data_IF_850396014004
#
_entry.id   IF_850396014004
#
_cell.length_a   1.000
_cell.length_b   1.000
_cell.length_c   1.000
_cell.angle_alpha   90.00
_cell.angle_beta   90.00
_cell.angle_gamma   90.00
#
_symmetry.space_group_name_H-M   'P 1'
#
loop_
_entity.id
_entity.type
_entity.pdbx_description
1 polymer ?
#
# COMPACT_ATOMS: atom_id res chain seq x y z
N UNK A 1 -18.07 -18.55 43.93
CA UNK A 1 -17.09 -17.54 43.58
C UNK A 1 -16.18 -18.46 42.82
N UNK A 2 -15.34 -18.41 41.95
CA UNK A 2 -14.57 -18.94 41.57
C UNK A 2 -13.82 -18.13 40.62
N UNK A 3 -12.73 -17.51 40.78
CA UNK A 3 -12.10 -16.68 40.19
C UNK A 3 -10.61 -17.34 39.84
N UNK A 4 -10.69 -17.64 37.79
CA UNK A 4 -9.58 -18.18 37.19
C UNK A 4 -8.37 -16.73 36.55
N UNK A 5 -7.53 -17.17 37.62
CA UNK A 5 -6.03 -16.17 37.06
C UNK A 5 -5.30 -16.96 36.23
N UNK A 6 -5.26 -17.04 35.18
CA UNK A 6 -4.79 -17.77 33.89
C UNK A 6 -2.77 -17.13 34.20
N UNK A 7 -2.43 -16.38 35.14
CA UNK A 7 -0.92 -15.41 35.04
C UNK A 7 0.06 -16.64 36.37
N UNK A 8 -0.83 -17.42 36.76
CA UNK A 8 0.31 -18.44 37.49
C UNK A 8 0.75 -19.29 37.02
N UNK A 9 0.09 -20.02 36.23
CA UNK A 9 0.24 -21.40 35.36
C UNK A 9 1.90 -20.37 34.26
N UNK A 10 2.32 -19.84 33.91
CA UNK A 10 3.12 -19.12 33.05
C UNK A 10 4.56 -18.98 33.57
N UNK A 11 4.03 -18.71 35.19
CA UNK A 11 5.56 -18.31 35.37
C UNK A 11 6.39 -20.01 35.76
N UNK A 12 5.15 -20.43 35.84
CA UNK A 12 5.36 -22.58 36.70
C UNK A 12 6.36 -22.90 35.16
N UNK A 13 5.77 -22.67 34.27
CA UNK A 13 6.82 -23.28 33.24
C UNK A 13 8.00 -22.45 32.83
N UNK A 14 7.99 -21.32 33.13
CA UNK A 14 9.36 -20.64 32.69
C UNK A 14 10.31 -20.84 33.96
N UNK A 15 10.20 -21.55 35.14
CA UNK A 15 10.96 -21.41 36.32
C UNK A 15 11.47 -23.15 36.27
N UNK A 16 10.85 -23.64 34.99
CA UNK A 16 11.53 -25.09 35.10
C UNK A 16 12.49 -25.61 34.20
N UNK A 17 12.59 -24.21 33.05
CA UNK A 17 13.96 -24.27 32.21
C UNK A 17 15.22 -23.42 32.47
N UNK A 18 15.48 -23.21 33.37
CA UNK A 18 16.59 -22.31 34.30
C UNK A 18 16.83 -23.06 35.03
N UNK A 19 17.89 -24.15 34.83
CA UNK A 19 18.59 -24.34 36.02
C UNK A 19 20.12 -23.73 35.57
N UNK A 20 20.80 -23.07 36.31
CA UNK A 20 22.26 -22.82 36.71
C UNK A 20 22.42 -21.08 36.41
N UNK A 21 22.10 -20.09 36.96
CA UNK A 21 23.30 -19.04 37.33
C UNK A 21 22.75 -18.22 38.65
N UNK A 22 23.15 -17.96 39.54
CA UNK A 22 22.97 -16.71 40.75
C UNK A 22 23.58 -15.81 40.15
N UNK A 23 22.43 -14.48 40.22
CA UNK A 23 23.16 -13.07 39.64
C UNK A 23 23.95 -12.58 40.81
N UNK A 24 24.90 -11.45 40.68
CA UNK A 24 25.78 -11.39 42.12
C UNK A 24 25.01 -10.35 42.79
N UNK A 25 25.49 -9.66 44.00
CA UNK A 25 24.53 -8.71 44.63
C UNK A 25 24.95 -7.09 44.46
N UNK A 26 24.30 -6.18 43.91
CA UNK A 26 24.24 -5.15 43.26
C UNK A 26 25.32 -4.39 44.23
N UNK A 27 26.71 -3.96 43.58
CA UNK A 27 27.96 -3.11 43.78
C UNK A 27 27.48 -1.69 44.00
N UNK A 28 27.47 -0.95 45.00
CA UNK A 28 27.30 0.50 44.76
C UNK A 28 28.23 1.25 43.51
N UNK A 29 27.59 2.71 43.15
CA UNK A 29 28.02 3.29 42.15
C UNK A 29 29.46 3.47 42.87
N UNK A 30 30.56 3.50 41.67
CA UNK A 30 31.82 4.40 41.66
C UNK A 30 31.86 5.22 40.82
N UNK A 31 32.46 6.30 41.10
CA UNK A 31 33.13 7.67 40.63
C UNK A 31 33.26 7.87 39.32
N UNK A 32 33.41 9.05 38.37
CA UNK A 32 33.66 8.97 37.24
C UNK A 32 34.90 9.35 36.92
N UNK A 33 35.25 8.34 36.05
CA UNK A 33 36.92 8.74 35.45
C UNK A 33 36.79 8.71 33.50
N UNK A 34 37.35 10.02 33.30
CA UNK A 34 36.75 9.63 31.26
C UNK A 34 37.99 8.79 31.14
N UNK A 35 37.73 7.37 30.42
CA UNK A 35 38.45 6.46 29.73
C UNK A 35 37.33 5.87 28.59
N UNK A 36 38.21 5.93 27.61
CA UNK A 36 37.51 5.57 26.34
C UNK A 36 37.02 4.11 26.57
N UNK A 37 35.88 3.65 26.01
CA UNK A 37 35.44 2.29 25.71
C UNK A 37 34.47 2.57 24.17
N UNK A 38 35.18 1.94 22.96
CA UNK A 38 34.39 1.61 22.02
C UNK A 38 33.50 0.55 22.25
N UNK A 39 31.99 0.89 22.80
CA UNK A 39 31.37 -0.34 22.86
C UNK A 39 30.63 -0.46 21.45
N UNK A 40 30.37 -1.60 21.26
CA UNK A 40 29.57 -2.32 20.14
C UNK A 40 28.61 -1.18 19.79
N UNK A 41 28.58 -0.34 18.63
CA UNK A 41 27.70 0.51 18.48
C UNK A 41 26.27 0.09 18.64
N UNK A 42 25.71 0.50 19.13
CA UNK A 42 24.44 0.14 19.10
C UNK A 42 23.30 0.23 17.65
N UNK A 43 22.73 -0.19 16.92
CA UNK A 43 22.09 -0.44 16.03
C UNK A 43 21.32 1.27 16.04
N UNK A 44 21.51 2.25 15.10
CA UNK A 44 21.10 3.14 15.35
C UNK A 44 19.16 3.30 15.04
N UNK A 45 18.51 3.22 15.95
CA UNK A 45 17.10 3.45 16.06
C UNK A 45 16.62 4.09 14.80
N UNK A 46 15.83 3.88 14.04
CA UNK A 46 15.02 4.48 13.43
C UNK A 46 14.29 5.97 13.35
N UNK A 47 14.12 7.09 12.79
CA UNK A 47 13.39 8.30 12.93
C UNK A 47 12.12 7.89 12.69
N UNK A 48 11.42 8.72 13.01
CA UNK A 48 9.80 8.74 12.78
C UNK A 48 9.25 8.47 11.57
N UNK A 49 10.35 9.55 10.36
CA UNK A 49 10.24 9.59 8.70
C UNK A 49 10.22 8.27 8.02
N UNK A 50 11.46 7.72 8.88
CA UNK A 50 12.17 6.37 8.01
C UNK A 50 11.81 4.94 8.64
N UNK A 51 10.96 4.81 9.59
CA UNK A 51 10.49 3.53 10.07
C UNK A 51 9.07 4.15 10.21
N UNK A 52 8.01 5.24 10.01
CA UNK A 52 6.73 4.86 9.91
C UNK A 52 6.03 5.59 9.04
N UNK A 53 6.77 6.75 8.24
CA UNK A 53 6.16 7.88 7.35
C UNK A 53 6.29 6.88 5.55
N UNK A 54 7.29 6.35 5.47
CA UNK A 54 7.92 6.32 4.09
C UNK A 54 7.66 4.76 4.16
N UNK A 55 7.56 3.97 5.27
CA UNK A 55 6.77 2.52 4.99
C UNK A 55 5.24 2.97 4.50
N UNK A 56 4.85 3.50 5.32
CA UNK A 56 3.29 3.98 5.48
C UNK A 56 3.00 4.23 3.87
N UNK A 57 3.71 5.59 3.89
CA UNK A 57 3.25 5.72 2.38
C UNK A 57 3.59 5.06 1.09
N UNK A 58 4.85 4.44 1.41
CA UNK A 58 4.86 2.82 0.37
C UNK A 58 3.61 1.98 -0.16
N UNK A 59 3.08 1.66 1.29
CA UNK A 59 2.26 0.87 1.26
C UNK A 59 0.61 1.04 0.71
N UNK A 60 0.28 2.62 1.09
CA UNK A 60 -1.23 2.97 0.62
C UNK A 60 -0.30 3.55 -0.90
N UNK A 61 0.60 4.02 -1.18
CA UNK A 61 0.99 4.33 -2.79
C UNK A 61 0.75 2.87 -3.52
N UNK A 62 -0.62 2.31 -3.49
CA UNK A 62 -0.32 0.89 -4.34
C UNK A 62 -0.78 0.99 -5.81
N UNK A 63 -0.50 0.17 -6.49
CA UNK A 63 -1.28 0.03 -8.03
C UNK A 63 -2.27 0.94 -8.35
N UNK A 64 -3.11 0.73 -7.54
CA UNK A 64 -4.05 2.23 -7.67
C UNK A 64 -4.17 3.34 -8.20
N UNK A 65 -3.13 3.67 -7.49
CA UNK A 65 -2.98 5.37 -7.92
C UNK A 65 -2.47 5.46 -9.69
N UNK A 66 -1.88 4.68 -9.87
CA UNK A 66 -1.15 4.81 -11.26
C UNK A 66 -1.77 3.96 -12.29
N UNK A 67 -2.71 3.10 -12.24
CA UNK A 67 -3.42 2.01 -13.23
C UNK A 67 -4.57 2.03 -12.88
N UNK A 68 -5.37 2.64 -11.84
CA UNK A 68 -7.22 2.57 -11.60
C UNK A 68 -7.42 3.98 -11.35
N UNK A 69 -6.83 4.80 -11.17
CA UNK A 69 -7.32 6.17 -10.77
C UNK A 69 -8.16 6.76 -12.29
N UNK A 70 -7.57 6.89 -13.27
CA UNK A 70 -8.26 6.68 -14.70
C UNK A 70 -9.51 6.26 -14.41
N UNK A 71 -9.73 4.94 -13.92
CA UNK A 71 -11.03 3.84 -13.83
C UNK A 71 -11.69 4.53 -13.14
N UNK A 72 -11.82 4.87 -12.02
CA UNK A 72 -12.58 5.33 -10.84
C UNK A 72 -13.00 6.76 -11.67
N UNK A 73 -12.06 7.23 -11.68
CA UNK A 73 -12.75 8.70 -12.42
C UNK A 73 -13.72 8.66 -13.46
N UNK A 74 -13.21 7.92 -14.53
CA UNK A 74 -14.15 7.57 -15.25
C UNK A 74 -15.42 6.91 -15.93
N UNK A 75 -15.53 6.27 -14.47
CA UNK A 75 -17.09 5.16 -13.95
C UNK A 75 -17.51 5.97 -13.08
N UNK A 76 -17.51 6.48 -12.00
CA UNK A 76 -17.82 7.17 -11.41
C UNK A 76 -17.87 8.75 -11.16
N UNK A 77 -17.30 9.40 -12.28
CA UNK A 77 -17.37 11.25 -12.12
C UNK A 77 -16.09 11.55 -10.88
N UNK A 78 -16.13 12.96 -10.99
CA UNK A 78 -15.57 13.41 -10.16
C UNK A 78 -16.37 13.76 -8.70
N UNK A 79 -17.64 13.96 -9.01
CA UNK A 79 -18.15 14.06 -7.27
C UNK A 79 -18.01 13.10 -7.15
N UNK A 80 -18.75 11.32 -7.42
CA UNK A 80 -18.75 10.54 -6.58
C UNK A 80 -17.78 9.63 -6.34
N UNK A 81 -16.40 9.95 -7.12
CA UNK A 81 -15.09 9.72 -6.73
C UNK A 81 -14.63 10.34 -5.53
N UNK A 82 -14.34 11.45 -5.21
CA UNK A 82 -14.59 12.38 -3.94
C UNK A 82 -14.98 12.22 -2.94
N UNK A 83 -16.36 11.78 -3.23
CA UNK A 83 -17.13 11.21 -1.64
C UNK A 83 -16.68 9.39 -1.58
N UNK A 84 -16.35 9.10 -2.90
CA UNK A 84 -15.51 7.46 -2.39
C UNK A 84 -14.26 7.93 -1.81
N UNK A 85 -13.72 8.45 -1.90
CA UNK A 85 -12.44 8.97 -1.00
C UNK A 85 -12.48 9.31 0.28
N UNK A 86 -13.81 10.41 0.23
CA UNK A 86 -13.87 10.84 1.69
C UNK A 86 -14.63 9.47 2.80
N UNK A 87 -15.26 9.14 2.03
CA UNK A 87 -15.68 7.97 2.24
C UNK A 87 -14.79 6.69 3.45
N UNK A 88 -13.67 6.92 1.95
CA UNK A 88 -12.77 5.86 2.72
C UNK A 88 -11.90 5.84 3.89
N UNK A 89 -11.32 7.65 3.64
CA UNK A 89 -10.37 8.20 4.33
C UNK A 89 -11.35 8.31 5.77
N UNK A 90 -12.35 8.32 6.14
CA UNK A 90 -13.31 8.70 7.19
C UNK A 90 -12.92 7.29 8.12
N UNK A 91 -12.86 6.15 6.91
CA UNK A 91 -12.61 5.06 7.55
C UNK A 91 -11.56 4.28 8.15
N UNK A 92 -10.61 4.85 7.36
CA UNK A 92 -9.25 5.15 7.81
C UNK A 92 -8.54 5.75 8.97
N UNK A 93 -9.35 7.40 9.01
CA UNK A 93 -8.75 7.75 10.03
C UNK A 93 -9.54 7.38 11.15
N UNK A 94 -10.75 6.91 11.44
CA UNK A 94 -11.08 6.19 12.85
C UNK A 94 -10.22 5.14 13.06
N UNK A 95 -9.97 4.41 12.05
CA UNK A 95 -9.14 3.51 12.36
C UNK A 95 -7.34 3.64 12.78
N UNK A 96 -6.80 4.65 11.81
CA UNK A 96 -5.52 5.04 12.75
C UNK A 96 -5.47 5.97 13.81
N UNK A 97 -6.77 6.74 13.82
CA UNK A 97 -6.99 6.74 15.79
C UNK A 97 -6.77 6.07 16.88
N UNK A 98 -7.68 4.84 16.45
CA UNK A 98 -7.57 3.70 17.32
C UNK A 98 -6.27 2.97 17.65
N UNK A 99 -5.43 2.82 16.04
CA UNK A 99 -4.19 2.45 16.30
C UNK A 99 -3.34 3.16 17.04
N UNK A 100 -3.72 4.69 17.35
CA UNK A 100 -3.10 5.59 17.88
C UNK A 100 -3.03 5.46 19.34
N UNK A 101 -4.33 5.10 20.14
CA UNK A 101 -4.67 4.98 21.00
C UNK A 101 -3.97 3.77 21.65
N UNK A 102 -4.10 2.64 20.79
CA UNK A 102 -3.66 1.58 21.05
C UNK A 102 -1.71 1.60 21.39
N UNK A 103 -1.34 2.58 20.49
CA UNK A 103 0.14 2.52 20.67
C UNK A 103 0.57 3.40 21.74
N UNK A 104 0.13 4.43 22.39
CA UNK A 104 -0.12 5.27 23.74
C UNK A 104 -0.03 4.82 25.22
N UNK A 105 -0.45 3.47 24.81
CA UNK A 105 -1.04 2.71 25.88
C UNK A 105 0.05 2.06 26.61
N UNK A 106 1.64 2.89 26.60
CA UNK A 106 2.53 2.59 27.63
C UNK A 106 3.29 1.29 27.34
N UNK A 107 2.87 0.31 26.66
CA UNK A 107 3.48 -1.32 26.19
C UNK A 107 3.45 -1.36 25.28
N UNK A 108 4.77 -0.96 24.39
CA UNK A 108 5.13 -1.24 22.87
C UNK A 108 6.41 -1.71 23.55
N UNK A 109 7.32 -3.04 22.99
CA UNK A 109 8.01 -3.93 22.81
C UNK A 109 8.03 -3.86 21.08
N UNK A 110 9.37 -4.56 21.18
CA UNK A 110 9.96 -4.65 19.73
C UNK A 110 9.35 -5.66 18.76
N UNK A 111 7.96 -6.31 19.26
CA UNK A 111 7.27 -6.89 18.87
C UNK A 111 6.46 -6.97 17.07
N UNK A 112 6.29 -5.38 16.93
CA UNK A 112 5.45 -5.08 16.12
C UNK A 112 3.92 -4.65 16.48
N UNK A 113 2.90 -4.60 14.73
CA UNK A 113 1.72 -4.75 15.07
C UNK A 113 0.90 -5.50 15.61
N UNK A 114 1.21 -6.49 15.47
CA UNK A 114 0.41 -7.83 16.30
C UNK A 114 0.67 -7.72 17.67
N UNK A 115 1.73 -7.83 18.35
CA UNK A 115 2.70 -8.06 19.23
C UNK A 115 1.86 -6.46 20.46
N UNK A 116 1.52 -5.18 19.70
CA UNK A 116 1.19 -4.14 20.33
C UNK A 116 -0.40 -4.44 20.50
N UNK A 117 -1.18 -4.69 19.56
CA UNK A 117 -2.75 -5.20 19.39
C UNK A 117 -3.00 -5.96 20.69
N UNK A 118 -2.24 -7.52 20.72
CA UNK A 118 -2.30 -8.26 21.43
C UNK A 118 -2.36 -8.44 22.67
N UNK A 119 -1.09 -7.58 23.55
CA UNK A 119 -1.11 -6.99 24.41
C UNK A 119 -2.18 -5.63 25.18
N UNK A 120 -2.51 -4.85 24.23
CA UNK A 120 -3.06 -3.88 24.25
C UNK A 120 -4.64 -4.41 24.75
N UNK A 121 -5.32 -5.15 23.36
CA UNK A 121 -6.91 -5.44 23.63
C UNK A 121 -6.91 -7.42 24.30
N UNK A 122 -6.11 -7.46 24.11
CA UNK A 122 -5.60 -9.36 25.23
C UNK A 122 -6.01 -10.17 23.74
N UNK A 123 -5.40 -11.57 24.56
CA UNK A 123 -4.82 -12.52 23.31
C UNK A 123 -5.99 -12.87 22.80
N UNK A 124 -7.36 -13.24 22.44
CA UNK A 124 -8.52 -13.48 21.93
C UNK A 124 -8.68 -12.54 20.59
N UNK A 125 -8.54 -11.31 20.81
CA UNK A 125 -8.72 -9.80 20.15
C UNK A 125 -7.27 -9.92 19.46
N UNK A 126 -6.44 -10.20 20.06
CA UNK A 126 -4.96 -9.96 19.25
C UNK A 126 -5.01 -11.10 18.05
N UNK A 127 -5.33 -12.23 18.76
CA UNK A 127 -5.49 -13.32 17.75
C UNK A 127 -6.22 -13.42 16.21
N UNK A 128 -7.47 -12.93 16.62
CA UNK A 128 -8.10 -12.61 15.29
C UNK A 128 -8.12 -11.97 14.57
N UNK A 129 -7.48 -10.40 15.36
CA UNK A 129 -7.70 -9.82 14.36
C UNK A 129 -6.13 -10.03 13.39
N UNK A 130 -5.30 -10.57 14.07
CA UNK A 130 -4.15 -11.19 13.46
C UNK A 130 -3.77 -12.06 12.29
N UNK A 131 -5.03 -12.80 12.45
CA UNK A 131 -5.60 -13.82 11.59
C UNK A 131 -6.29 -13.14 10.36
N UNK A 132 -6.99 -12.11 10.81
CA UNK A 132 -7.28 -11.42 9.63
C UNK A 132 -6.50 -10.19 8.22
N UNK A 133 -5.50 -9.82 9.07
CA UNK A 133 -4.47 -9.41 9.02
C UNK A 133 -3.66 -10.01 8.34
N UNK A 134 -3.35 -10.99 8.56
CA UNK A 134 -2.51 -12.27 7.74
C UNK A 134 -2.99 -12.70 6.45
N UNK A 135 -4.23 -12.85 6.19
CA UNK A 135 -4.58 -13.32 5.49
C UNK A 135 -5.34 -11.79 4.23
N UNK A 136 -5.13 -10.70 5.01
CA UNK A 136 -5.14 -9.58 3.64
C UNK A 136 -3.72 -9.81 3.09
N UNK A 137 -2.95 -9.54 4.00
CA UNK A 137 -1.52 -9.32 3.66
C UNK A 137 -1.21 -10.45 2.43
N UNK A 138 -1.72 -11.62 2.37
CA UNK A 138 -1.63 -12.63 1.34
C UNK A 138 -2.11 -12.29 0.30
N UNK A 139 -3.85 -11.91 0.14
CA UNK A 139 -4.33 -11.46 -0.73
C UNK A 139 -3.77 -9.98 -1.41
N UNK A 140 -3.25 -9.31 -0.40
CA UNK A 140 -2.35 -7.81 -0.86
C UNK A 140 -1.31 -8.02 -1.84
N UNK A 141 -0.71 -9.27 -1.39
CA UNK A 141 0.93 -9.62 -2.10
C UNK A 141 0.24 -9.97 -3.43
N UNK A 142 -0.51 -10.71 -3.57
CA UNK A 142 -1.12 -11.19 -5.20
C UNK A 142 -1.46 -9.93 -6.25
N UNK A 143 -2.50 -9.00 -4.74
CA UNK A 143 -3.07 -7.89 -5.93
C UNK A 143 -1.74 -6.96 -6.36
N UNK A 144 -0.47 -7.00 -5.57
CA UNK A 144 0.05 -5.89 -6.18
C UNK A 144 1.35 -6.98 -7.53
N UNK A 145 1.41 -8.36 -6.94
CA UNK A 145 2.27 -8.86 -8.15
C UNK A 145 1.68 -8.77 -9.53
N UNK A 146 -0.26 -9.13 -9.31
CA UNK A 146 -1.30 -9.18 -10.50
C UNK A 146 -1.02 -7.61 -10.91
N UNK A 147 -0.50 -6.89 -10.44
CA UNK A 147 -1.18 -4.93 -10.73
C UNK A 147 0.36 -4.83 -11.81
N UNK A 148 1.81 -5.62 -11.13
CA UNK A 148 2.96 -5.33 -11.67
C UNK A 148 3.23 -6.37 -13.21
N UNK A 149 2.26 -7.54 -13.05
CA UNK A 149 2.11 -8.17 -14.65
C UNK A 149 1.61 -7.52 -15.34
N UNK A 150 0.48 -6.67 -14.99
CA UNK A 150 -0.81 -5.90 -15.94
C UNK A 150 0.39 -4.79 -16.35
N UNK A 151 0.94 -4.24 -15.48
CA UNK A 151 2.18 -3.14 -15.93
C UNK A 151 2.89 -3.47 -16.91
N UNK A 152 3.45 -4.86 -17.33
CA UNK A 152 4.66 -5.61 -17.83
C UNK A 152 3.92 -5.55 -19.24
N UNK A 153 2.92 -6.36 -19.02
CA UNK A 153 1.68 -7.11 -20.73
C UNK A 153 1.30 -6.02 -21.03
N UNK A 154 1.20 -4.78 -20.11
CA UNK A 154 0.11 -3.69 -21.15
C UNK A 154 1.52 -2.65 -22.35
N UNK A 155 2.54 -3.00 -21.24
CA UNK A 155 3.91 -2.07 -21.99
C UNK A 155 4.66 -2.83 -22.70
N UNK A 156 4.69 -3.90 -22.46
CA UNK A 156 5.36 -5.24 -24.05
C UNK A 156 4.83 -6.38 -24.17
N UNK A 157 3.20 -6.17 -24.14
CA UNK A 157 2.78 -7.55 -24.68
C UNK A 157 2.33 -7.03 -26.46
N UNK A 158 2.18 -8.28 -26.87
CA UNK A 158 2.08 -8.54 -28.03
C UNK A 158 0.38 -8.76 -28.26
N UNK A 159 -0.49 -8.01 -28.81
CA UNK A 159 -1.76 -8.01 -28.78
C UNK A 159 -2.01 -9.20 -29.60
N UNK A 160 -3.25 -9.90 -29.18
CA UNK A 160 -3.69 -11.09 -29.35
C UNK A 160 -4.09 -11.00 -30.84
N UNK A 161 -4.91 -9.88 -31.47
CA UNK A 161 -5.51 -9.59 -32.51
C UNK A 161 -5.02 -9.51 -33.87
N UNK A 162 -3.08 -10.08 -33.79
CA UNK A 162 -2.76 -9.84 -35.06
C UNK A 162 -2.39 -8.82 -36.06
N UNK A 163 -2.77 -7.31 -35.07
CA UNK A 163 -2.47 -6.20 -35.36
C UNK A 163 -0.99 -6.03 -35.13
N UNK A 164 -0.24 -5.32 -36.24
CA UNK A 164 1.31 -5.10 -36.47
C UNK A 164 1.45 -4.62 -35.06
N UNK A 165 2.37 -5.02 -34.85
CA UNK A 165 3.27 -4.52 -33.44
C UNK A 165 3.77 -3.41 -33.30
N UNK A 166 3.11 -1.90 -32.69
CA UNK A 166 2.57 -1.15 -33.13
C UNK A 166 4.28 0.00 -32.61
N UNK A 167 5.06 -0.50 -31.93
CA UNK A 167 6.22 -0.56 -31.58
C UNK A 167 7.14 -1.80 -31.45
N UNK A 168 8.08 -1.37 -31.56
CA UNK A 168 9.54 -2.50 -31.64
C UNK A 168 9.75 -3.24 -30.57
N UNK A 169 9.06 -3.09 -29.23
CA UNK A 169 9.40 -3.13 -27.84
C UNK A 169 7.96 -4.48 -27.44
N UNK A 170 7.36 -4.54 -28.91
CA UNK A 170 6.25 -5.48 -27.81
C UNK A 170 6.84 -7.00 -28.44
N UNK A 171 7.36 -7.68 -27.21
CA UNK A 171 8.00 -8.85 -27.72
C UNK A 171 7.37 -9.91 -27.03
N UNK A 172 6.44 -9.87 -25.84
CA UNK A 172 5.93 -10.80 -24.68
C UNK A 172 4.57 -11.46 -25.49
N UNK A 173 4.61 -12.35 -25.21
CA UNK A 173 3.11 -13.01 -25.65
C UNK A 173 1.98 -12.47 -25.04
N UNK A 174 0.93 -12.16 -25.11
CA UNK A 174 -0.27 -11.84 -23.88
C UNK A 174 -0.93 -13.09 -24.18
N UNK A 175 -1.94 -13.36 -22.82
CA UNK A 175 -2.95 -14.20 -22.78
C UNK A 175 -2.93 -15.07 -21.24
N UNK A 176 -4.28 -15.38 -20.81
CA UNK A 176 -4.27 -15.62 -19.25
C UNK A 176 -3.27 -16.69 -18.81
N UNK A 177 -2.63 -17.77 -19.44
CA UNK A 177 -1.91 -18.50 -18.92
C UNK A 177 -1.07 -17.72 -18.61
N UNK A 178 -0.11 -17.36 -19.73
CA UNK A 178 1.01 -15.93 -19.76
C UNK A 178 1.26 -15.37 -18.70
N UNK A 179 0.08 -14.84 -18.61
CA UNK A 179 0.15 -13.96 -17.08
C UNK A 179 0.21 -14.43 -16.39
N UNK A 180 -0.30 -15.38 -15.85
CA UNK A 180 -0.47 -16.67 -14.86
C UNK A 180 0.92 -16.88 -14.28
N UNK A 181 1.89 -17.57 -15.45
CA UNK A 181 3.19 -17.66 -15.31
C UNK A 181 4.10 -16.67 -14.97
N UNK A 182 3.86 -15.51 -15.81
CA UNK A 182 4.35 -14.17 -15.31
C UNK A 182 4.36 -14.21 -13.34
N UNK A 183 2.84 -13.96 -13.18
CA UNK A 183 2.76 -13.77 -11.78
C UNK A 183 3.53 -14.58 -11.25
N UNK A 184 3.46 -15.68 -11.25
CA UNK A 184 4.07 -16.87 -10.48
C UNK A 184 5.73 -16.76 -10.16
N UNK A 185 6.17 -16.64 -11.63
CA UNK A 185 7.40 -15.82 -11.64
C UNK A 185 7.93 -15.14 -10.94
N UNK A 186 7.29 -13.94 -11.31
CA UNK A 186 7.63 -12.69 -10.27
C UNK A 186 7.06 -12.97 -8.50
N UNK A 187 6.07 -13.86 -8.30
CA UNK A 187 6.06 -14.63 -7.00
C UNK A 187 7.31 -14.68 -6.11
N UNK A 188 7.31 -15.90 -6.84
CA UNK A 188 8.87 -16.95 -6.67
C UNK A 188 10.10 -15.80 -6.55
N UNK A 189 10.19 -14.76 -7.69
CA UNK A 189 11.56 -14.16 -7.29
C UNK A 189 11.20 -13.34 -5.49
N UNK A 190 10.24 -12.87 -5.70
CA UNK A 190 9.73 -12.21 -4.53
C UNK A 190 9.95 -12.51 -3.80
N UNK A 191 10.11 -14.00 -3.22
CA UNK A 191 10.21 -15.20 -1.87
C UNK A 191 11.66 -15.58 -1.92
N UNK A 192 12.35 -15.17 -3.39
CA UNK A 192 13.84 -15.95 -2.96
C UNK A 192 14.17 -14.37 -2.33
N UNK A 193 13.47 -13.09 -2.56
CA UNK A 193 13.94 -11.71 -2.41
C UNK A 193 14.44 -11.94 -0.58
N UNK A 194 12.82 -12.28 -0.11
CA UNK A 194 12.53 -12.28 1.19
C UNK A 194 13.38 -13.22 1.82
N UNK A 195 13.97 -14.26 1.28
CA UNK A 195 14.99 -14.86 1.97
C UNK A 195 16.20 -14.56 2.74
N UNK A 196 17.15 -13.50 1.30
CA UNK A 196 18.03 -12.93 1.31
C UNK A 196 18.23 -12.39 2.79
N UNK A 197 17.16 -11.17 3.91
CA UNK A 197 16.75 -11.45 5.17
C UNK A 197 16.34 -9.32 4.88
N UNK A 198 16.32 -9.34 6.20
CA UNK A 198 15.43 -8.14 6.49
C UNK A 198 16.30 -6.90 6.31
N UNK A 199 17.56 -7.03 6.37
CA UNK A 199 18.40 -5.54 6.58
C UNK A 199 18.59 -4.88 5.34
N UNK A 200 18.81 -6.10 3.90
CA UNK A 200 18.41 -5.18 2.78
C UNK A 200 17.55 -4.65 2.25
N UNK A 201 16.37 -4.99 3.11
CA UNK A 201 15.28 -4.25 3.13
C UNK A 201 14.76 -2.94 3.66
N UNK A 202 15.37 -2.68 4.25
CA UNK A 202 15.18 -1.72 5.08
C UNK A 202 16.06 0.13 4.19
N UNK A 203 17.32 -0.57 3.69
CA UNK A 203 17.85 0.30 2.80
C UNK A 203 17.38 0.43 1.24
N UNK A 204 16.83 -0.94 1.24
CA UNK A 204 15.94 -0.71 -0.36
C UNK A 204 14.69 -0.05 -0.27
N UNK A 205 13.93 0.51 0.62
CA UNK A 205 13.05 0.76 1.02
C UNK A 205 12.92 2.36 1.13
N UNK A 206 14.35 2.93 1.17
CA UNK A 206 13.88 4.53 1.20
C UNK A 206 14.45 4.83 -0.37
N UNK A 207 15.49 4.34 -1.26
CA UNK A 207 15.25 3.89 -2.52
C UNK A 207 13.91 4.00 -3.50
N UNK A 208 13.39 2.88 -3.13
CA UNK A 208 11.70 2.80 -3.21
C UNK A 208 11.12 3.78 -3.35
N UNK A 209 11.14 4.44 -1.83
CA UNK A 209 10.40 5.48 -1.79
C UNK A 209 10.65 6.84 -2.50
N UNK A 210 12.08 7.03 -3.10
CA UNK A 210 12.83 8.35 -4.15
C UNK A 210 12.05 7.88 -5.20
N UNK A 211 12.45 6.87 -5.70
CA UNK A 211 12.00 6.33 -6.84
C UNK A 211 10.05 6.58 -7.16
N UNK A 212 9.48 5.89 -6.35
CA UNK A 212 7.78 6.15 -6.08
C UNK A 212 7.34 7.82 -6.06
N UNK A 213 8.08 8.38 -5.33
CA UNK A 213 7.85 10.30 -5.45
C UNK A 213 8.48 10.60 -6.74
N UNK A 214 9.67 10.69 -7.45
CA UNK A 214 10.42 11.00 -8.80
C UNK A 214 9.13 10.79 -9.73
N UNK A 215 8.62 9.70 -9.86
CA UNK A 215 7.57 9.09 -10.59
C UNK A 215 6.43 10.06 -10.82
N UNK A 216 5.85 9.89 -9.26
CA UNK A 216 4.76 11.07 -9.04
C UNK A 216 4.78 12.31 -8.86
N UNK A 217 5.83 12.84 -8.81
CA UNK A 217 6.58 14.00 -9.39
C UNK A 217 6.20 14.08 -11.05
N UNK A 218 6.68 13.32 -11.78
CA UNK A 218 7.03 13.03 -12.95
C UNK A 218 5.29 13.32 -13.63
N UNK A 219 4.10 12.68 -13.20
CA UNK A 219 2.78 12.39 -13.48
C UNK A 219 2.57 14.51 -13.36
N UNK A 220 2.41 14.58 -11.88
CA UNK A 220 1.90 15.98 -11.85
C UNK A 220 2.50 17.39 -13.17
N UNK A 221 4.00 16.81 -13.63
CA UNK A 221 4.22 17.84 -14.59
C UNK A 221 3.79 17.17 -15.74
N UNK A 222 3.58 15.59 -16.24
CA UNK A 222 3.00 15.44 -17.29
C UNK A 222 1.97 16.19 -17.51
N UNK A 223 0.44 16.51 -16.41
CA UNK A 223 -0.34 16.99 -16.59
C UNK A 223 -0.46 18.57 -17.47
N UNK A 224 0.50 19.52 -16.87
CA UNK A 224 0.85 20.67 -17.66
C UNK A 224 1.82 20.92 -18.80
N UNK A 225 2.65 19.23 -18.88
CA UNK A 225 3.66 19.34 -20.62
C UNK A 225 3.10 19.21 -21.23
N UNK A 226 2.43 17.99 -21.17
CA UNK A 226 1.90 17.46 -22.09
C UNK A 226 0.94 17.88 -23.09
N UNK A 227 0.96 18.12 -24.53
CA UNK A 227 -0.23 18.85 -25.33
C UNK A 227 -0.93 18.07 -25.74
N UNK A 228 -1.87 18.59 -25.99
CA UNK A 228 -3.21 17.87 -26.08
C UNK A 228 -2.90 16.70 -27.13
N UNK A 229 -3.47 15.37 -26.92
CA UNK A 229 -3.27 14.36 -27.90
C UNK A 229 -4.11 13.00 -27.97
N UNK A 230 -4.35 12.85 -28.83
CA UNK A 230 -5.94 12.24 -29.55
C UNK A 230 -5.18 10.38 -29.33
N UNK A 231 -5.60 9.56 -28.48
CA UNK A 231 -5.10 8.06 -28.63
C UNK A 231 -6.09 7.16 -28.79
N UNK A 232 -5.47 6.39 -30.18
CA UNK A 232 -6.67 5.73 -30.92
C UNK A 232 -6.91 4.08 -30.06
N UNK A 233 -7.78 3.90 -29.45
CA UNK A 233 -8.32 2.49 -28.55
C UNK A 233 -8.22 1.77 -29.76
N UNK A 234 -7.91 0.61 -29.36
CA UNK A 234 -7.80 -0.83 -30.05
C UNK A 234 -9.49 -0.88 -30.10
N UNK A 235 -10.10 -1.07 -30.98
CA UNK A 235 -11.31 -1.39 -31.98
C UNK A 235 -11.44 -3.03 -31.85
N UNK A 236 -12.17 -4.02 -30.69
CA UNK A 236 -12.59 -5.11 -31.12
C UNK A 236 -12.94 -5.64 -32.24
N UNK A 237 -11.80 -5.90 -33.11
CA UNK A 237 -12.19 -6.39 -34.43
C UNK A 237 -13.48 -6.28 -35.46
N UNK A 238 -13.93 -6.03 -36.33
CA UNK A 238 -14.68 -7.15 -37.15
C UNK A 238 -16.05 -7.70 -37.09
N UNK A 239 -16.58 -7.34 -37.01
CA UNK A 239 -18.06 -6.87 -37.18
C UNK A 239 -18.76 -5.82 -37.00
N UNK A 240 -19.49 -4.74 -37.30
CA UNK A 240 -20.01 -3.49 -36.70
C UNK A 240 -21.54 -3.81 -35.97
N UNK A 241 -22.02 -4.91 -35.27
CA UNK A 241 -22.67 -5.02 -34.12
C UNK A 241 -22.22 -4.81 -32.45
N UNK A 242 -20.69 -4.61 -32.36
CA UNK A 242 -20.85 -4.43 -31.31
C UNK A 242 -20.94 -3.15 -30.36
N UNK A 243 -21.60 -2.64 -29.17
CA UNK A 243 -21.63 -1.34 -29.14
C UNK A 243 -21.09 -0.67 -29.65
N UNK A 244 -20.82 0.55 -29.66
CA UNK A 244 -20.36 1.51 -30.32
C UNK A 244 -18.91 2.22 -29.12
N UNK A 245 -18.17 1.05 -28.54
CA UNK A 245 -16.94 1.96 -27.61
C UNK A 245 -16.31 2.74 -29.13
N UNK A 246 -16.07 4.11 -28.27
CA UNK A 246 -15.50 5.43 -28.46
C UNK A 246 -13.89 4.65 -29.04
N UNK A 247 -13.37 5.14 -30.38
CA UNK A 247 -12.77 4.48 -31.37
C UNK A 247 -11.20 5.56 -30.82
N UNK A 248 -11.83 6.54 -30.37
CA UNK A 248 -10.96 7.94 -29.65
C UNK A 248 -10.67 8.19 -28.34
N UNK A 249 -9.56 8.26 -27.47
CA UNK A 249 -9.82 8.80 -26.10
C UNK A 249 -8.93 10.16 -26.45
N UNK A 250 -9.08 11.22 -25.88
CA UNK A 250 -8.44 12.56 -26.42
C UNK A 250 -7.97 12.65 -24.91
N UNK A 251 -6.80 13.32 -24.54
CA UNK A 251 -6.37 13.81 -23.91
C UNK A 251 -6.11 15.64 -24.23
N UNK A 252 -6.71 16.02 -23.74
CA UNK A 252 -7.69 17.56 -24.10
C UNK A 252 -6.86 18.65 -23.56
N UNK A 253 -5.52 18.24 -22.15
CA UNK A 253 -5.04 19.22 -21.34
C UNK A 253 -6.12 19.92 -20.58
N UNK A 254 -5.71 20.98 -19.81
CA UNK A 254 -6.69 21.44 -18.98
C UNK A 254 -7.82 22.03 -19.76
N UNK A 255 -8.90 21.51 -19.37
CA UNK A 255 -10.40 22.56 -19.97
C UNK A 255 -10.98 21.97 -19.11
N UNK A 256 -11.59 23.31 -18.85
CA UNK A 256 -12.95 23.38 -18.37
C UNK A 256 -14.43 22.27 -18.68
N UNK A 257 -14.43 22.86 -20.06
CA UNK A 257 -15.14 21.75 -20.96
C UNK A 257 -15.26 19.95 -20.90
N UNK A 258 -13.88 19.62 -20.54
CA UNK A 258 -13.65 18.33 -20.46
C UNK A 258 -14.38 18.09 -18.64
N UNK A 259 -13.61 18.97 -17.89
CA UNK A 259 -14.12 19.17 -16.44
C UNK A 259 -15.75 18.93 -16.41
N UNK A 260 -16.21 19.88 -17.00
CA UNK A 260 -18.08 19.73 -17.22
C UNK A 260 -18.36 18.24 -17.53
N UNK A 261 -17.99 17.53 -18.66
CA UNK A 261 -18.21 16.23 -19.10
C UNK A 261 -18.48 15.34 -17.45
N UNK A 262 -16.97 15.39 -17.15
CA UNK A 262 -16.66 14.42 -16.04
C UNK A 262 -17.36 14.60 -14.78
N UNK A 263 -18.41 15.69 -14.41
CA UNK A 263 -18.65 15.65 -13.09
C UNK A 263 -19.66 14.52 -12.71
N UNK A 264 -20.47 13.86 -13.52
CA UNK A 264 -21.49 13.23 -12.94
C UNK A 264 -20.78 11.57 -13.50
N UNK A 265 -21.65 10.59 -12.65
CA UNK A 265 -21.65 9.30 -13.06
C UNK A 265 -21.94 8.85 -14.07
N UNK A 266 -21.10 7.90 -15.35
CA UNK A 266 -21.92 7.62 -16.23
C UNK A 266 -21.00 5.33 -15.94
N UNK A 267 -21.39 4.81 -15.27
CA UNK A 267 -21.27 3.25 -15.07
C UNK A 267 -21.53 2.80 -16.63
N UNK A 268 -20.33 2.16 -16.51
CA UNK A 268 -20.75 1.33 -18.24
C UNK A 268 -20.23 -0.12 -17.67
N UNK A 269 -20.09 -1.17 -18.85
CA UNK A 269 -19.83 -2.27 -18.92
C UNK A 269 -18.24 -3.02 -18.78
N UNK A 270 -17.87 -3.62 -17.69
CA UNK A 270 -16.65 -3.96 -17.58
C UNK A 270 -15.97 -4.53 -18.54
N UNK A 271 -15.00 -4.08 -18.63
CA UNK A 271 -14.39 -5.07 -20.20
C UNK A 271 -13.79 -6.29 -20.29
N UNK A 272 -13.86 -6.55 -18.91
CA UNK A 272 -13.43 -8.00 -18.50
C UNK A 272 -14.13 -9.12 -18.24
N UNK A 273 -15.32 -8.51 -17.21
CA UNK A 273 -16.48 -9.57 -16.23
C UNK A 273 -17.41 -9.19 -17.65
N UNK A 274 -17.78 -8.29 -18.23
CA UNK A 274 -19.09 -7.98 -18.69
C UNK A 274 -19.64 -7.41 -17.78
N UNK A 275 -19.89 -7.22 -16.40
CA UNK A 275 -20.55 -6.61 -15.62
C UNK A 275 -21.02 -5.07 -15.31
N UNK A 276 -22.25 -5.12 -15.12
CA UNK A 276 -22.34 -3.35 -14.85
C UNK A 276 -21.99 -2.90 -13.60
N UNK A 277 -20.73 -1.78 -14.10
CA UNK A 277 -20.52 -1.44 -12.76
C UNK A 277 -21.41 -0.84 -11.98
N UNK A 278 -21.25 -0.61 -10.78
CA UNK A 278 -21.64 0.17 -9.92
C UNK A 278 -21.03 0.54 -8.66
N UNK A 279 -21.63 2.05 -8.16
CA UNK A 279 -20.78 2.56 -6.85
C UNK A 279 -20.01 1.14 -6.33
N UNK A 280 -20.28 0.44 -5.65
CA UNK A 280 -20.16 -0.37 -4.97
C UNK A 280 -18.79 -1.16 -4.89
N UNK A 281 -18.39 -2.02 -7.13
CA UNK A 281 -18.10 -2.21 -7.60
C UNK A 281 -16.64 -1.55 -7.31
N UNK A 282 -16.81 0.11 -8.19
CA UNK A 282 -15.73 0.81 -8.00
C UNK A 282 -14.94 1.31 -7.13
N UNK A 283 -15.97 1.25 -5.85
CA UNK A 283 -15.30 1.83 -4.11
C UNK A 283 -14.39 0.92 -3.97
N UNK A 284 -15.38 -0.79 -4.12
CA UNK A 284 -13.80 -1.78 -3.72
C UNK A 284 -12.80 -1.41 -4.25
N UNK A 285 -12.66 -1.40 -5.48
CA UNK A 285 -11.47 -1.22 -6.62
C UNK A 285 -10.77 -0.11 -5.46
N UNK A 286 -10.94 1.02 -5.74
CA UNK A 286 -10.21 1.99 -5.02
C UNK A 286 -10.00 1.95 -3.42
N UNK A 287 -11.35 1.07 -2.78
CA UNK A 287 -10.94 1.22 -1.60
C UNK A 287 -9.42 0.42 -1.15
N UNK A 288 -9.17 -0.77 -1.71
CA UNK A 288 -7.68 -1.68 -1.70
C UNK A 288 -6.69 -0.96 -1.97
N UNK A 289 -6.31 0.19 -2.85
CA UNK A 289 -5.31 1.27 -3.29
C UNK A 289 -4.96 2.04 -2.03
N UNK A 290 -6.60 2.29 -0.54
CA UNK A 290 -6.06 3.65 0.31
C UNK A 290 -5.60 2.38 1.59
N UNK A 291 -5.63 1.02 1.42
CA UNK A 291 -5.24 0.30 2.73
C UNK A 291 -3.55 0.39 2.96
N UNK A 292 -3.33 -0.29 3.85
CA UNK A 292 -1.78 -0.20 4.13
C UNK A 292 -1.23 0.28 5.25
N UNK A 293 -2.31 0.88 6.25
CA UNK A 293 -1.67 1.76 7.32
C UNK A 293 -0.82 0.95 8.62
N UNK A 294 -0.73 -0.14 8.51
CA UNK A 294 0.10 -0.73 9.91
C UNK A 294 1.76 -0.55 9.08
N UNK A 295 1.78 -0.61 7.64
CA UNK A 295 2.99 -1.04 7.57
C UNK A 295 4.10 -0.05 8.41
N UNK A 296 3.50 0.87 8.84
CA UNK A 296 4.34 2.00 9.85
C UNK A 296 4.53 1.51 11.28
N UNK A 297 3.52 0.60 11.50
CA UNK A 297 3.75 0.17 12.44
C UNK A 297 4.33 -1.03 13.13
N UNK A 298 4.33 -1.67 11.70
CA UNK A 298 5.35 -3.11 12.11
C UNK A 298 6.68 -3.22 12.07
N UNK A 299 7.04 -1.69 11.93
CA UNK A 299 8.83 -1.63 12.17
C UNK A 299 8.85 -0.87 13.80
N UNK A 300 8.18 -1.25 14.55
CA UNK A 300 7.83 -0.86 15.72
C UNK A 300 8.88 -0.79 16.83
N UNK A 301 9.43 -2.28 16.44
CA UNK A 301 10.78 -2.43 17.29
C UNK A 301 12.07 -1.60 16.51
N UNK A 302 12.19 -1.19 15.72
CA UNK A 302 12.93 -0.18 15.40
C UNK A 302 13.31 0.83 16.06
N UNK A 303 12.00 1.39 15.99
CA UNK A 303 11.84 3.05 16.60
C UNK A 303 12.67 3.49 17.74
N UNK A 304 13.08 4.90 17.38
CA UNK A 304 13.29 5.46 18.73
C UNK A 304 12.41 5.28 19.58
N UNK A 305 11.45 5.95 19.45
CA UNK A 305 10.08 6.07 20.19
C UNK A 305 8.90 5.71 19.74
N UNK A 306 8.28 4.30 19.77
CA UNK A 306 7.38 4.02 19.12
C UNK A 306 6.09 4.46 19.11
N UNK A 307 6.19 4.84 20.55
CA UNK A 307 4.49 5.38 21.12
C UNK A 307 3.95 7.02 20.97
N UNK A 308 5.08 7.30 20.17
CA UNK A 308 5.45 8.99 19.68
C UNK A 308 5.60 8.92 18.16
N UNK A 309 6.27 7.66 17.64
CA UNK A 309 6.34 8.28 16.03
C UNK A 309 5.33 7.25 15.67
N UNK A 310 4.33 6.21 16.20
CA UNK A 310 3.73 5.69 15.20
C UNK A 310 2.39 6.54 14.57
N UNK A 311 1.60 7.41 15.98
CA UNK A 311 0.61 8.39 15.60
C UNK A 311 0.94 9.48 14.76
N UNK A 312 2.05 9.70 14.73
CA UNK A 312 2.72 11.54 13.64
C UNK A 312 3.03 10.50 12.90
N UNK A 313 3.47 9.85 12.66
CA UNK A 313 3.88 8.87 11.55
C UNK A 313 3.06 8.38 10.14
N UNK A 314 1.93 7.91 11.26
CA UNK A 314 0.66 7.12 10.26
C UNK A 314 -0.60 8.32 9.74
N UNK A 315 -0.31 9.35 11.00
CA UNK A 315 -1.65 10.35 10.79
C UNK A 315 -1.13 11.06 9.29
N UNK A 316 -0.05 11.71 9.44
CA UNK A 316 1.23 12.09 8.34
C UNK A 316 0.91 11.73 7.06
N UNK A 317 1.40 10.50 6.87
CA UNK A 317 1.45 9.54 5.65
C UNK A 317 -0.31 9.60 5.51
N UNK A 318 -1.06 9.82 6.16
CA UNK A 318 -2.71 9.16 5.72
C UNK A 318 -3.38 10.75 5.32
N UNK A 319 -3.07 11.53 5.72
CA UNK A 319 -2.89 13.17 5.12
C UNK A 319 -2.15 13.54 3.72
N UNK A 320 -1.19 13.10 3.62
CA UNK A 320 -0.19 13.34 2.39
C UNK A 320 -0.67 12.02 1.10
N UNK A 321 -1.41 11.31 1.40
CA UNK A 321 -1.90 10.30 0.13
C UNK A 321 -3.79 11.14 -0.05
N UNK A 322 -4.02 10.92 0.95
CA UNK A 322 -5.77 12.10 0.92
C UNK A 322 -5.46 13.16 0.17
N UNK A 323 -4.63 14.03 0.39
CA UNK A 323 -4.14 15.25 -0.73
C UNK A 323 -3.59 14.94 -2.04
N UNK A 324 -3.10 13.45 -2.21
CA UNK A 324 -2.44 13.15 -3.43
C UNK A 324 -3.77 12.50 -3.90
N UNK A 325 -4.21 11.33 -3.28
CA UNK A 325 -5.05 10.95 -4.41
C UNK A 325 -6.50 11.86 -4.90
N UNK A 326 -7.31 12.47 -4.24
CA UNK A 326 -7.46 14.03 -4.60
C UNK A 326 -7.73 15.10 -5.56
N UNK A 327 -5.98 15.20 -5.37
CA UNK A 327 -5.36 15.81 -6.81
C UNK A 327 -5.46 15.18 -8.32
N UNK A 328 -4.80 13.98 -7.70
CA UNK A 328 -4.71 13.50 -8.89
C UNK A 328 -6.31 13.45 -9.50
N UNK A 329 -7.18 13.28 -8.86
CA UNK A 329 -8.40 13.04 -9.35
C UNK A 329 -9.39 13.91 -9.95
N UNK A 330 -9.10 15.07 -9.47
CA UNK A 330 -9.70 15.95 -10.16
C UNK A 330 -8.76 17.02 -11.53
N UNK A 331 -6.94 16.66 -11.11
CA UNK A 331 -5.89 16.62 -12.53
C UNK A 331 -7.02 16.00 -13.29
N UNK A 332 -7.36 14.86 -13.40
CA UNK A 332 -7.65 13.50 -14.55
C UNK A 332 -8.59 14.05 -15.19
N UNK A 333 -9.64 14.23 -14.27
CA UNK A 333 -11.25 14.86 -14.69
C UNK A 333 -11.00 15.87 -15.91
N UNK A 334 -9.98 16.77 -15.31
CA UNK A 334 -9.74 18.14 -16.28
C UNK A 334 -9.05 17.88 -17.61
N UNK A 335 -7.93 16.91 -17.37
CA UNK A 335 -7.62 17.10 -18.42
C UNK A 335 -7.78 15.54 -19.63
N UNK A 336 -8.22 14.06 -19.07
CA UNK A 336 -9.34 13.63 -20.39
C UNK A 336 -10.43 13.39 -20.17
N UNK A 337 -10.64 12.83 -20.84
CA UNK A 337 -12.10 13.27 -21.68
C UNK A 337 -12.12 11.84 -22.10
#
# INVERSE_FOLDING_TARGET
MTERTPLLHYRLFSSVNESEQPAPPARRAPELEPGGSGGPAQPKKLSVFFGVVVPTLLSMFSVVVFLRIGFVVGQAGLYQAIAMFLVAYFIICMTVLSVCAISTNGALDAGGAYYMISRALGPEFGGSIGLMFFLANVCGSALYVLGLVEAIVATFGVPEDGALATSPYQVLPSGYWWSLLYATGVALLCLLVCLVGAHIYAKATFLIFLVVMFVLGTIFVSFFAVRPRTILLPSPGTNGSGPGFPTTANFTGFKLDTLRGNLWADYTLDYTTRTMMTFATVFAVMFNGCTGIMAGSNMSGDLKNPSYSIPRGTITAVIFTFIIYNLLSVLVACSCD
#
